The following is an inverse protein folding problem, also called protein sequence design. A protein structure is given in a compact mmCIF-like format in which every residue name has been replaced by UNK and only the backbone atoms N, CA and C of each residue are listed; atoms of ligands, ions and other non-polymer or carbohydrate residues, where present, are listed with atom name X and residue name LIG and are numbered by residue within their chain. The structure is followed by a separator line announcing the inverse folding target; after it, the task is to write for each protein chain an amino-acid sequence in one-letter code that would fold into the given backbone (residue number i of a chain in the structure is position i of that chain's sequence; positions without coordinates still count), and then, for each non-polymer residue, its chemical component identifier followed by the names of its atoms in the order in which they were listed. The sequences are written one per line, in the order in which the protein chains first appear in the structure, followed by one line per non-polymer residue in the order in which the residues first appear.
data_IF_947492587762
#
_entry.id   IF_947492587762
#
_cell.length_a   1.000
_cell.length_b   1.000
_cell.length_c   1.000
_cell.angle_alpha   90.00
_cell.angle_beta   90.00
_cell.angle_gamma   90.00
#
_symmetry.space_group_name_H-M   'P 1'
#
loop_
_entity.id
_entity.type
_entity.pdbx_description
1 polymer ?
#
# COMPACT_ATOMS: atom_id res chain seq x y z
N UNK A 1 -45.53 12.92 -4.79
CA UNK A 1 -44.71 12.12 -5.36
C UNK A 1 -43.66 12.49 -4.93
N UNK A 2 -42.53 12.11 -3.73
CA UNK A 2 -41.59 12.34 -3.21
C UNK A 2 -40.24 11.99 -4.36
N UNK A 3 -39.64 13.12 -5.40
CA UNK A 3 -38.54 12.52 -5.71
C UNK A 3 -37.50 11.92 -5.24
N UNK A 4 -37.72 10.64 -5.55
CA UNK A 4 -36.75 9.58 -4.72
C UNK A 4 -35.35 9.53 -5.85
N UNK A 5 -33.98 10.07 -5.14
CA UNK A 5 -32.94 9.98 -5.78
C UNK A 5 -32.13 8.71 -5.86
N UNK A 6 -31.23 7.91 -6.45
CA UNK A 6 -30.59 6.55 -5.88
C UNK A 6 -29.67 6.92 -6.51
N UNK A 7 -28.25 7.35 -5.06
CA UNK A 7 -27.10 6.83 -5.74
C UNK A 7 -26.05 5.56 -6.00
N UNK A 8 -25.81 5.06 -6.70
CA UNK A 8 -25.23 3.76 -6.74
C UNK A 8 -23.78 4.02 -7.40
N UNK A 9 -22.79 3.70 -5.82
CA UNK A 9 -21.29 3.49 -5.89
C UNK A 9 -20.84 2.80 -7.38
N UNK A 10 -20.13 2.74 -8.01
CA UNK A 10 -19.58 1.06 -8.36
C UNK A 10 -18.23 1.30 -9.41
N UNK A 11 -17.38 0.49 -9.51
CA UNK A 11 -16.04 0.41 -10.16
C UNK A 11 -16.13 0.18 -11.89
N UNK A 12 -15.80 1.11 -12.50
CA UNK A 12 -16.30 0.39 -13.85
C UNK A 12 -15.22 -1.06 -14.19
N UNK A 13 -14.41 -0.89 -14.22
CA UNK A 13 -13.46 -2.09 -14.63
C UNK A 13 -14.44 -3.19 -13.89
N UNK A 14 -14.63 -3.12 -12.69
CA UNK A 14 -15.40 -4.40 -12.15
C UNK A 14 -16.65 -4.73 -13.01
N UNK A 15 -17.51 -3.68 -13.80
CA UNK A 15 -18.26 -4.03 -14.28
C UNK A 15 -17.90 -4.40 -15.56
N UNK A 16 -17.32 -4.09 -16.10
CA UNK A 16 -16.40 -4.85 -17.67
C UNK A 16 -16.05 -6.08 -17.35
N UNK A 17 -15.28 -6.39 -16.21
CA UNK A 17 -15.15 -7.55 -16.18
C UNK A 17 -15.76 -8.35 -15.89
N UNK A 18 -17.07 -8.40 -15.33
CA UNK A 18 -18.60 -8.67 -14.76
C UNK A 18 -18.84 -9.50 -16.23
N UNK A 19 -19.11 -8.71 -17.01
CA UNK A 19 -19.61 -8.67 -18.47
C UNK A 19 -18.63 -9.84 -19.37
N UNK A 20 -17.30 -9.87 -19.09
CA UNK A 20 -16.15 -10.91 -19.59
C UNK A 20 -16.67 -12.20 -19.26
N UNK A 21 -16.69 -12.20 -17.41
CA UNK A 21 -16.89 -13.72 -17.34
C UNK A 21 -18.48 -14.33 -17.54
N UNK A 22 -19.47 -13.34 -17.74
CA UNK A 22 -20.50 -14.66 -17.98
C UNK A 22 -20.48 -14.84 -19.61
N UNK A 23 -19.67 -15.30 -20.55
CA UNK A 23 -19.71 -15.97 -21.76
C UNK A 23 -20.47 -15.27 -22.39
N UNK A 24 -21.35 -14.16 -22.27
CA UNK A 24 -22.01 -13.19 -23.41
C UNK A 24 -20.94 -12.94 -24.70
N UNK A 25 -19.57 -13.28 -24.30
CA UNK A 25 -18.54 -13.06 -25.77
C UNK A 25 -18.54 -14.30 -26.76
N UNK A 26 -19.25 -15.07 -26.47
CA UNK A 26 -18.76 -16.69 -27.08
C UNK A 26 -19.83 -16.28 -28.33
N UNK A 27 -20.32 -15.02 -28.73
CA UNK A 27 -21.36 -14.56 -29.87
C UNK A 27 -20.31 -13.61 -30.84
N UNK A 28 -19.46 -12.81 -30.70
CA UNK A 28 -18.64 -11.61 -31.25
C UNK A 28 -17.37 -12.43 -31.32
N UNK A 29 -16.82 -12.22 -32.33
CA UNK A 29 -15.93 -12.53 -33.38
C UNK A 29 -14.51 -11.54 -32.76
N UNK A 30 -13.88 -12.21 -32.13
CA UNK A 30 -12.34 -11.85 -32.14
C UNK A 30 -12.00 -10.29 -31.95
N UNK A 31 -12.53 -9.76 -30.92
CA UNK A 31 -12.30 -8.03 -30.99
C UNK A 31 -12.20 -7.87 -29.38
N UNK A 32 -11.32 -7.49 -28.73
CA UNK A 32 -10.82 -7.11 -27.16
C UNK A 32 -11.98 -5.75 -27.04
N UNK A 33 -12.26 -4.98 -28.00
CA UNK A 33 -12.74 -3.76 -28.21
C UNK A 33 -14.40 -3.87 -27.96
N UNK A 34 -14.73 -5.50 -28.41
CA UNK A 34 -16.21 -5.32 -28.19
C UNK A 34 -16.88 -5.13 -26.40
N UNK A 35 -16.11 -6.32 -25.81
CA UNK A 35 -16.06 -6.63 -24.41
C UNK A 35 -16.78 -5.25 -23.92
N UNK A 36 -15.21 -4.19 -23.64
CA UNK A 36 -15.66 -2.87 -23.21
C UNK A 36 -17.16 -2.20 -23.33
N UNK A 37 -17.12 -2.42 -24.56
CA UNK A 37 -18.73 -1.61 -25.34
C UNK A 37 -19.92 -2.19 -24.23
N UNK A 38 -20.01 -3.47 -24.47
CA UNK A 38 -20.95 -3.82 -23.71
C UNK A 38 -21.10 -3.25 -22.07
N UNK A 39 -20.02 -3.61 -21.10
CA UNK A 39 -20.34 -2.62 -19.71
C UNK A 39 -20.67 -1.49 -19.95
N UNK A 40 -20.00 -0.29 -20.90
CA UNK A 40 -20.08 0.73 -20.83
C UNK A 40 -21.03 1.00 -21.59
N UNK A 41 -22.44 0.40 -22.41
CA UNK A 41 -23.39 0.37 -23.20
C UNK A 41 -24.65 0.24 -21.91
N UNK A 42 -24.47 -0.74 -20.78
CA UNK A 42 -25.24 -1.21 -19.62
C UNK A 42 -24.88 0.18 -18.72
N UNK A 43 -23.90 0.30 -18.53
CA UNK A 43 -23.56 1.31 -17.46
C UNK A 43 -24.60 2.75 -18.07
N UNK A 44 -24.38 2.62 -19.48
CA UNK A 44 -24.98 4.09 -19.94
C UNK A 44 -26.77 4.32 -19.71
N UNK A 45 -27.09 2.95 -20.48
CA UNK A 45 -28.83 2.87 -20.25
C UNK A 45 -28.97 2.19 -18.99
N UNK A 46 -27.80 2.11 -17.67
CA UNK A 46 -28.69 1.88 -16.68
C UNK A 46 -28.90 2.85 -15.75
N UNK A 47 -27.99 3.83 -15.91
CA UNK A 47 -27.86 5.09 -15.17
C UNK A 47 -27.86 7.05 -15.64
N UNK A 48 -29.19 7.32 -15.43
CA UNK A 48 -29.36 8.77 -16.10
C UNK A 48 -27.98 9.56 -16.16
N UNK A 49 -27.85 9.61 -14.56
CA UNK A 49 -26.41 10.34 -14.94
C UNK A 49 -24.93 9.95 -14.00
N UNK A 50 -24.11 9.25 -14.62
CA UNK A 50 -22.84 9.05 -14.52
C UNK A 50 -21.95 9.95 -14.45
N UNK A 51 -21.34 10.16 -12.61
CA UNK A 51 -20.31 10.97 -12.22
C UNK A 51 -19.30 10.14 -12.29
N UNK A 52 -17.92 10.49 -12.54
CA UNK A 52 -16.56 10.25 -12.18
C UNK A 52 -15.93 10.81 -11.01
N UNK A 53 -15.82 10.49 -10.50
CA UNK A 53 -14.93 10.45 -8.92
C UNK A 53 -13.27 10.82 -9.36
N UNK A 54 -12.80 11.82 -9.77
CA UNK A 54 -11.53 11.66 -10.26
C UNK A 54 -10.44 10.84 -9.36
N UNK A 55 -9.46 10.30 -9.36
CA UNK A 55 -8.64 10.26 -8.22
C UNK A 55 -7.95 10.95 -7.50
N UNK A 56 -7.68 10.63 -6.32
CA UNK A 56 -7.50 12.10 -5.11
C UNK A 56 -6.22 12.64 -5.78
N UNK A 57 -5.93 13.44 -5.95
CA UNK A 57 -4.75 13.71 -6.47
C UNK A 57 -4.08 14.39 -4.70
N UNK A 58 -3.35 13.70 -4.39
CA UNK A 58 -2.70 13.45 -3.18
C UNK A 58 -1.52 14.48 -3.11
N UNK A 59 -1.48 15.41 -3.50
CA UNK A 59 -0.53 16.74 -3.69
C UNK A 59 0.00 17.14 -2.07
N UNK A 60 -1.19 16.54 -1.19
CA UNK A 60 -0.58 16.87 0.36
C UNK A 60 -0.80 15.48 1.01
N UNK A 61 -0.14 14.35 0.53
CA UNK A 61 0.18 13.40 0.98
C UNK A 61 0.61 13.16 2.49
N UNK A 62 1.92 13.97 2.19
CA UNK A 62 2.28 14.13 3.61
C UNK A 62 1.34 15.11 4.51
N UNK A 63 0.57 15.64 4.62
CA UNK A 63 -0.03 16.23 5.29
C UNK A 63 -1.27 14.91 6.07
N UNK A 64 -1.82 14.82 5.24
CA UNK A 64 -2.13 13.71 5.40
C UNK A 64 -2.16 12.40 6.36
N UNK A 65 -0.15 11.73 5.95
CA UNK A 65 -0.15 11.10 6.70
C UNK A 65 0.10 11.22 8.10
N UNK A 66 0.92 12.47 8.36
CA UNK A 66 1.18 13.60 9.78
C UNK A 66 -0.36 13.35 10.37
N UNK A 67 -1.21 13.44 9.83
CA UNK A 67 -2.18 13.52 10.32
C UNK A 67 -2.96 12.10 11.50
N UNK A 68 -2.98 11.36 10.13
CA UNK A 68 -3.17 9.88 10.85
C UNK A 68 -2.00 9.48 11.38
N UNK A 69 -0.63 9.90 11.39
CA UNK A 69 -0.06 9.39 12.45
C UNK A 69 -0.14 9.96 13.90
N UNK A 70 -0.46 11.45 14.03
CA UNK A 70 -0.70 11.30 15.30
C UNK A 70 -2.75 11.29 15.73
N UNK A 71 -3.28 10.77 15.12
CA UNK A 71 -4.40 9.82 15.39
C UNK A 71 -3.54 8.72 16.27
N UNK A 72 -3.29 7.80 15.55
CA UNK A 72 -2.61 6.69 15.55
C UNK A 72 -1.89 6.81 17.05
N UNK A 73 -0.41 7.05 17.22
CA UNK A 73 0.47 7.54 18.09
C UNK A 73 0.18 8.48 19.22
N UNK A 74 -0.88 9.57 18.87
CA UNK A 74 -1.50 10.69 19.86
C UNK A 74 -0.54 12.18 19.34
N UNK A 75 -1.55 13.35 20.18
CA UNK A 75 -1.50 14.65 19.26
C UNK A 75 -0.17 14.94 19.56
N UNK A 76 1.35 14.67 20.25
CA UNK A 76 2.12 15.20 20.41
C UNK A 76 2.94 14.30 19.46
N UNK A 77 2.55 12.97 18.85
CA UNK A 77 3.83 12.39 17.98
C UNK A 77 4.37 12.93 16.71
N UNK A 78 5.11 12.83 16.96
CA UNK A 78 6.21 13.27 15.71
C UNK A 78 6.62 12.36 14.30
N UNK A 79 6.50 12.18 13.80
CA UNK A 79 6.56 10.81 12.57
C UNK A 79 8.15 11.10 12.11
N UNK A 80 8.93 10.40 12.17
CA UNK A 80 10.40 10.56 11.97
C UNK A 80 10.76 10.57 10.65
N UNK A 81 11.33 11.90 9.77
CA UNK A 81 11.27 11.76 8.49
C UNK A 81 11.71 10.74 7.73
N UNK A 82 12.32 9.83 8.16
CA UNK A 82 12.83 8.97 7.58
C UNK A 82 11.85 8.14 7.26
N UNK A 83 11.24 7.57 8.32
CA UNK A 83 9.64 6.64 7.99
C UNK A 83 8.94 7.39 6.49
N UNK A 84 9.12 8.94 6.57
CA UNK A 84 8.19 9.66 5.56
C UNK A 84 9.24 9.49 3.88
N UNK A 85 10.35 9.35 4.01
CA UNK A 85 11.17 9.25 2.80
C UNK A 85 11.35 7.38 2.66
N UNK A 86 11.32 6.70 3.35
CA UNK A 86 11.35 5.23 3.17
C UNK A 86 9.88 4.82 2.37
N UNK A 87 8.40 5.53 3.32
CA UNK A 87 6.75 5.17 2.41
C UNK A 87 7.02 5.80 1.16
N UNK A 88 7.63 7.26 0.90
CA UNK A 88 7.60 7.55 -0.27
C UNK A 88 8.19 7.44 -1.64
N UNK A 89 9.25 6.51 -1.16
CA UNK A 89 10.43 5.93 -1.74
C UNK A 89 10.34 4.63 -2.64
N UNK A 90 9.40 3.39 -1.35
CA UNK A 90 8.90 2.60 -1.75
C UNK A 90 7.67 2.18 -2.11
N UNK A 91 7.21 3.52 -2.34
CA UNK A 91 5.31 3.42 -2.28
C UNK A 91 5.25 4.03 -3.56
N UNK A 92 5.02 3.47 -5.18
CA UNK A 92 4.32 4.08 -6.23
C UNK A 92 3.18 4.55 -6.30
N UNK A 93 2.55 4.52 -5.49
CA UNK A 93 1.23 5.29 -5.57
C UNK A 93 1.00 5.50 -3.64
N UNK A 94 1.13 7.19 -3.55
CA UNK A 94 0.06 7.58 -2.20
C UNK A 94 -1.21 7.81 -2.24
N UNK A 95 -1.97 6.27 -1.76
CA UNK A 95 -3.60 6.43 -1.54
C UNK A 95 -3.49 6.86 -0.30
N UNK A 96 -5.54 7.13 0.21
CA UNK A 96 -5.30 7.46 1.83
C UNK A 96 -5.40 5.90 2.55
N UNK A 97 -6.23 5.20 1.92
CA UNK A 97 -6.02 3.41 2.04
C UNK A 97 -4.82 2.87 2.44
N UNK A 98 -3.75 2.82 1.63
CA UNK A 98 -2.36 2.73 1.56
C UNK A 98 -1.71 3.30 2.77
N UNK A 99 -1.93 4.64 3.31
CA UNK A 99 -1.27 5.21 4.63
C UNK A 99 -1.75 4.98 5.33
N UNK A 100 -3.33 4.61 5.61
CA UNK A 100 -3.67 3.63 6.96
C UNK A 100 -3.51 2.75 6.93
N UNK A 101 -3.08 1.76 5.89
CA UNK A 101 -3.01 0.54 6.34
C UNK A 101 -1.30 0.37 6.30
N UNK A 102 -0.75 1.43 6.14
CA UNK A 102 0.53 1.21 6.68
C UNK A 102 0.78 1.52 8.20
N UNK A 103 -0.15 2.73 8.30
CA UNK A 103 0.36 3.37 10.08
C UNK A 103 -0.09 1.81 10.81
N UNK A 104 -1.27 1.17 10.69
CA UNK A 104 -2.00 0.51 11.58
C UNK A 104 -0.93 -0.39 11.28
N UNK A 105 -0.21 -1.60 10.47
CA UNK A 105 0.64 -2.19 10.74
C UNK A 105 2.12 -1.90 10.91
N UNK A 106 2.19 -0.47 11.27
CA UNK A 106 3.53 -0.07 11.90
C UNK A 106 2.50 -0.03 13.30
N UNK A 107 2.00 0.44 13.97
CA UNK A 107 1.17 0.48 15.26
C UNK A 107 1.34 -0.72 15.82
N UNK A 108 1.17 -1.84 14.86
CA UNK A 108 1.27 -3.27 15.18
C UNK A 108 2.47 -3.88 15.71
N UNK A 109 3.36 -3.72 14.67
CA UNK A 109 5.11 -4.15 14.18
C UNK A 109 5.60 -3.52 15.80
N UNK A 110 5.27 -2.15 15.64
CA UNK A 110 6.44 -1.12 17.34
C UNK A 110 5.92 -2.24 18.69
N UNK A 111 4.78 -2.28 18.95
CA UNK A 111 3.93 -2.19 20.16
C UNK A 111 4.44 -4.13 20.40
N UNK A 112 4.85 -4.55 19.15
CA UNK A 112 5.23 -6.25 19.36
C UNK A 112 6.73 -6.34 19.14
N UNK A 113 7.62 -5.28 18.93
CA UNK A 113 9.31 -5.19 18.61
C UNK A 113 10.01 -4.64 20.04
N UNK A 114 11.30 -4.96 20.00
CA UNK A 114 12.20 -4.44 20.60
C UNK A 114 12.06 -2.65 20.52
N UNK A 115 12.23 -1.98 21.51
CA UNK A 115 11.74 -0.68 22.05
C UNK A 115 13.05 0.39 21.29
N UNK A 116 14.47 -0.66 21.12
CA UNK A 116 15.83 0.01 20.79
C UNK A 116 15.57 -0.06 18.86
N UNK A 117 14.44 -1.15 18.22
CA UNK A 117 14.65 -0.79 16.87
C UNK A 117 13.82 0.86 16.57
N UNK A 118 14.84 1.70 15.67
CA UNK A 118 14.24 2.62 14.92
C UNK A 118 12.91 2.52 14.12
N UNK A 119 11.92 3.46 14.07
CA UNK A 119 11.05 3.45 13.15
C UNK A 119 11.52 3.41 11.46
N UNK A 120 12.27 3.62 11.23
CA UNK A 120 13.18 3.05 9.86
C UNK A 120 13.06 2.17 9.27
N UNK A 121 13.54 0.96 10.63
CA UNK A 121 14.00 -0.02 10.30
C UNK A 121 12.14 -0.69 10.35
N UNK A 122 11.17 -0.72 10.65
CA UNK A 122 9.92 -0.83 10.84
C UNK A 122 9.11 -0.51 9.45
N UNK A 123 9.55 0.53 8.97
CA UNK A 123 8.58 1.45 7.92
C UNK A 123 9.43 0.33 6.83
N UNK A 124 10.97 -0.13 7.17
CA UNK A 124 11.10 -0.97 5.74
C UNK A 124 10.93 -2.30 5.80
N UNK A 125 11.07 -2.77 6.67
CA UNK A 125 10.23 -4.03 7.48
C UNK A 125 8.76 -4.66 6.28
N UNK A 126 8.28 -3.25 6.75
CA UNK A 126 6.45 -3.55 6.31
C UNK A 126 6.49 -3.30 4.55
N UNK A 127 7.14 -2.30 4.13
CA UNK A 127 7.38 -2.11 2.34
C UNK A 127 7.91 -3.34 1.89
N UNK A 128 8.56 -4.04 2.87
CA UNK A 128 10.13 -5.56 1.81
C UNK A 128 9.34 -6.30 2.42
N UNK A 129 8.10 -6.45 3.08
CA UNK A 129 7.94 -7.85 3.86
C UNK A 129 7.46 -8.56 2.64
N UNK A 130 6.84 -8.48 1.25
CA UNK A 130 6.42 -9.48 0.25
C UNK A 130 7.97 -9.86 -0.28
N UNK A 131 9.13 -9.28 -0.61
CA UNK A 131 10.38 -9.92 -0.78
C UNK A 131 10.97 -10.56 0.29
N UNK A 132 10.85 -10.11 1.56
CA UNK A 132 11.84 -10.67 3.00
C UNK A 132 10.67 -12.23 3.26
N UNK A 133 9.47 -12.31 2.98
CA UNK A 133 9.32 -13.39 2.78
C UNK A 133 9.11 -14.19 2.12
N UNK A 134 9.37 -13.83 0.65
CA UNK A 134 10.08 -14.87 -0.42
C UNK A 134 11.15 -15.57 -0.40
N UNK A 135 12.11 -14.60 0.03
CA UNK A 135 13.90 -15.14 0.46
C UNK A 135 14.22 -14.54 1.15
N UNK A 136 14.13 -14.94 2.45
CA UNK A 136 14.35 -14.24 3.80
C UNK A 136 15.75 -13.78 3.73
N UNK A 137 16.82 -15.02 4.01
CA UNK A 137 18.40 -14.77 4.17
C UNK A 137 18.86 -14.09 3.21
N UNK A 138 18.47 -13.88 1.77
CA UNK A 138 19.11 -13.06 0.86
C UNK A 138 18.21 -11.35 0.84
N UNK A 139 17.30 -11.26 0.97
CA UNK A 139 16.88 -9.89 1.22
C UNK A 139 16.65 -9.45 2.71
N UNK A 140 17.43 -9.99 3.40
CA UNK A 140 18.37 -9.47 4.85
C UNK A 140 19.11 -9.22 4.60
N UNK A 141 20.27 -9.61 4.00
CA UNK A 141 21.24 -9.30 3.83
C UNK A 141 21.65 -8.48 2.98
N UNK A 142 20.80 -8.99 1.46
CA UNK A 142 21.68 -7.96 0.37
C UNK A 142 19.73 -7.79 -0.20
N UNK A 143 19.53 -6.73 0.23
CA UNK A 143 17.90 -6.31 0.18
C UNK A 143 17.45 -5.98 -1.60
N UNK A 144 17.55 -6.58 -2.28
CA UNK A 144 16.81 -6.86 -3.12
C UNK A 144 15.53 -5.10 -3.81
N UNK A 145 14.92 -4.97 -2.94
CA UNK A 145 13.75 -4.03 -2.71
C UNK A 145 14.39 -2.58 -2.45
N UNK A 146 15.73 -2.46 -1.96
CA UNK A 146 16.02 -1.20 -1.90
C UNK A 146 17.32 -0.39 -3.32
N UNK A 147 17.16 -1.17 -4.29
CA UNK A 147 17.60 -0.65 -5.00
C UNK A 147 17.25 0.42 -5.70
N UNK A 148 18.56 1.31 -6.10
CA UNK A 148 18.19 2.68 -6.36
C UNK A 148 18.22 3.15 -5.35
N UNK A 149 17.99 2.94 -3.91
CA UNK A 149 18.13 3.75 -2.73
C UNK A 149 19.40 3.32 -1.52
N UNK A 150 20.56 2.39 -2.13
CA UNK A 150 21.27 1.92 -1.63
C UNK A 150 22.03 3.37 -1.03
N UNK A 151 22.52 4.58 -1.74
CA UNK A 151 22.71 5.64 -0.80
C UNK A 151 22.23 5.96 0.59
N UNK A 152 20.76 5.90 0.92
CA UNK A 152 20.74 5.94 2.48
C UNK A 152 21.15 4.79 3.53
N UNK A 153 21.21 3.71 2.85
CA UNK A 153 21.21 2.51 3.88
C UNK A 153 22.57 1.67 3.62
N UNK A 154 23.31 2.09 2.11
CA UNK A 154 24.82 1.18 2.37
C UNK A 154 25.97 1.32 3.99
N UNK A 155 25.76 2.05 4.51
CA UNK A 155 26.82 2.14 5.15
C UNK A 155 26.04 2.02 6.77
N UNK A 156 24.76 1.22 6.41
CA UNK A 156 24.00 0.71 7.65
C UNK A 156 24.35 -0.71 8.25
N UNK A 157 25.50 -0.73 9.03
CA UNK A 157 25.94 -2.18 9.76
C UNK A 157 24.23 -2.72 10.18
N UNK A 158 23.50 -1.93 10.54
CA UNK A 158 23.00 -2.36 11.84
C UNK A 158 21.26 -2.83 11.41
N UNK A 159 21.55 -2.57 9.97
CA UNK A 159 20.03 -3.06 9.46
C UNK A 159 19.47 -4.67 9.14
N UNK A 160 20.44 -5.21 8.89
CA UNK A 160 20.47 -7.13 8.89
C UNK A 160 19.78 -7.40 10.41
N UNK A 161 20.72 -6.41 10.96
CA UNK A 161 20.24 -7.20 12.72
C UNK A 161 18.90 -6.51 13.28
N UNK A 162 18.41 -5.13 12.11
CA UNK A 162 17.49 -5.05 13.09
C UNK A 162 15.96 -5.64 12.34
N UNK A 163 16.15 -5.67 11.07
CA UNK A 163 15.24 -6.79 9.82
C UNK A 163 15.30 -8.31 10.51
N UNK A 164 16.37 -8.65 10.85
CA UNK A 164 16.66 -10.25 11.50
C UNK A 164 15.37 -10.45 12.66
N UNK A 165 15.69 -9.51 13.68
CA UNK A 165 14.51 -8.87 14.55
C UNK A 165 13.22 -9.03 14.65
N UNK A 166 12.88 -8.20 13.53
CA UNK A 166 11.56 -8.02 13.40
C UNK A 166 10.89 -8.91 12.58
N UNK A 167 11.28 -10.11 11.44
CA UNK A 167 11.41 -10.79 11.57
C UNK A 167 11.30 -12.38 11.71
N UNK A 168 11.87 -12.83 12.82
CA UNK A 168 11.82 -13.55 13.66
C UNK A 168 11.52 -13.35 14.84
N UNK A 169 10.84 -12.47 15.21
CA UNK A 169 10.73 -12.05 16.24
C UNK A 169 11.52 -12.10 17.80
N UNK A 170 12.94 -11.90 17.84
CA UNK A 170 13.99 -12.19 17.99
C UNK A 170 14.10 -10.45 18.80
N UNK A 171 14.85 -10.61 20.25
CA UNK A 171 15.40 -9.72 20.84
C UNK A 171 16.67 -8.93 20.06
N UNK A 172 17.22 -7.99 20.10
CA UNK A 172 18.12 -7.37 19.02
C UNK A 172 19.17 -7.76 19.62
N UNK A 173 19.65 -8.34 20.71
CA UNK A 173 20.66 -8.68 21.17
C UNK A 173 21.04 -10.15 20.47
N UNK A 174 19.95 -10.98 20.13
CA UNK A 174 19.75 -12.26 19.66
C UNK A 174 20.15 -12.48 17.93
N UNK A 175 19.31 -10.71 17.73
CA UNK A 175 19.29 -11.08 15.83
C UNK A 175 21.14 -10.52 15.52
N UNK A 176 22.00 -10.03 16.53
CA UNK A 176 22.92 -9.66 16.34
C UNK A 176 23.86 -10.89 16.25
N UNK A 177 23.37 -11.82 16.89
CA UNK A 177 24.57 -13.14 16.48
C UNK A 177 23.96 -14.05 15.50
N UNK A 178 23.51 -13.77 14.98
CA UNK A 178 22.89 -14.39 13.58
C UNK A 178 23.26 -14.27 12.54
#
# INVERSE_FOLDING_TARGET
YTNIRIIVPFDRLHIRNAFQSENLVRQCDGKDNAITVYGDDFINKTFYIVYTVPPPILSGWMHYFKDRWKEAFGNSAIVDYSVLQVYDMLTKEQSPRKIIAFINQFVTIRNLCDERIDDKYIALYILGSSKIIENPLEEILNPSYLQGLNFLYSDDENMASNISSLYYQLSLDKAMDV
#
